data_IF_775630757854
#
_entry.id   IF_775630757854
#
_cell.length_a   1.000
_cell.length_b   1.000
_cell.length_c   1.000
_cell.angle_alpha   90.00
_cell.angle_beta   90.00
_cell.angle_gamma   90.00
#
_symmetry.space_group_name_H-M   'P 1'
#
loop_
_entity.id
_entity.type
_entity.pdbx_description
1 polymer ?
#
# COMPACT_ATOMS: atom_id res chain seq x y z
N UNK A 1 28.50 72.88 90.54
CA UNK A 1 29.05 71.79 89.99
C UNK A 1 27.92 71.47 89.42
N UNK A 2 27.36 72.35 88.87
CA UNK A 2 25.86 71.37 88.00
C UNK A 2 25.76 71.39 86.01
N UNK A 3 26.66 72.02 85.69
CA UNK A 3 27.13 71.58 84.22
C UNK A 3 27.75 70.73 83.45
N UNK A 4 28.37 69.57 84.55
CA UNK A 4 28.81 68.13 83.64
C UNK A 4 27.89 67.39 83.75
N UNK A 5 26.95 67.36 84.65
CA UNK A 5 25.88 66.31 84.57
C UNK A 5 24.86 66.91 83.67
N UNK A 6 24.43 68.06 83.46
CA UNK A 6 23.50 68.28 82.22
C UNK A 6 24.29 68.35 80.93
N UNK A 7 25.30 68.34 80.60
CA UNK A 7 26.38 67.48 79.47
C UNK A 7 25.67 66.37 79.30
N UNK A 8 25.89 65.36 80.06
CA UNK A 8 25.78 63.73 80.30
C UNK A 8 24.58 63.75 80.10
N UNK A 9 23.42 64.20 81.07
CA UNK A 9 22.29 63.84 80.52
C UNK A 9 21.97 64.67 78.90
N UNK A 10 22.07 65.41 78.92
CA UNK A 10 21.77 66.02 77.49
C UNK A 10 22.55 65.23 76.36
N UNK A 11 22.95 64.34 76.62
CA UNK A 11 23.97 63.26 75.44
C UNK A 11 23.31 61.88 75.38
N UNK A 12 22.87 61.72 76.76
CA UNK A 12 21.91 60.05 76.73
C UNK A 12 20.61 60.58 76.37
N UNK A 13 20.29 61.69 76.46
CA UNK A 13 18.62 62.12 75.66
C UNK A 13 18.71 61.75 74.27
N UNK A 14 19.71 62.62 73.62
CA UNK A 14 20.15 62.88 72.08
C UNK A 14 20.48 61.28 71.48
N UNK A 15 21.28 60.35 72.09
CA UNK A 15 21.23 59.13 72.07
C UNK A 15 20.12 58.63 72.06
N UNK A 16 19.40 58.60 73.30
CA UNK A 16 17.96 58.02 73.06
C UNK A 16 17.33 58.16 72.05
N UNK A 17 17.03 59.68 71.86
CA UNK A 17 16.74 60.09 70.33
C UNK A 17 16.81 59.65 69.22
N UNK A 18 18.56 59.38 68.84
CA UNK A 18 19.12 59.17 68.11
C UNK A 18 18.76 57.22 67.81
N UNK A 19 18.69 56.88 68.52
CA UNK A 19 18.23 55.15 68.90
C UNK A 19 16.96 55.49 68.40
N UNK A 20 15.81 55.99 69.05
CA UNK A 20 14.46 55.57 68.80
C UNK A 20 14.33 56.10 67.63
N UNK A 21 14.79 57.39 66.47
CA UNK A 21 14.93 57.70 65.09
C UNK A 21 15.65 56.88 64.12
N UNK A 22 16.48 56.14 64.72
CA UNK A 22 17.10 54.97 63.93
C UNK A 22 16.03 53.84 63.89
N UNK A 23 15.32 53.54 65.10
CA UNK A 23 14.81 52.65 65.12
C UNK A 23 13.58 52.11 64.30
N UNK A 24 12.70 53.49 64.07
CA UNK A 24 12.09 54.14 63.29
C UNK A 24 12.06 54.12 62.04
N UNK A 25 13.45 54.34 61.45
CA UNK A 25 13.75 54.96 60.35
C UNK A 25 14.17 53.05 59.43
N UNK A 26 14.48 52.11 60.45
CA UNK A 26 14.65 50.60 60.21
C UNK A 26 13.03 50.13 59.91
N UNK A 27 12.46 50.48 60.90
CA UNK A 27 10.68 49.56 61.11
C UNK A 27 10.07 50.08 60.16
N UNK A 28 10.61 51.02 59.49
CA UNK A 28 9.81 51.90 58.11
C UNK A 28 10.12 51.66 57.21
N UNK A 29 11.74 50.83 56.95
CA UNK A 29 12.09 50.29 55.57
C UNK A 29 12.76 49.01 55.74
N UNK A 30 11.90 48.39 56.86
CA UNK A 30 12.05 46.87 56.43
C UNK A 30 10.79 46.50 55.72
N UNK A 31 11.28 44.95 54.60
CA UNK A 31 9.85 45.03 53.53
C UNK A 31 9.72 43.55 54.15
N UNK A 32 8.54 43.11 53.75
CA UNK A 32 8.13 41.60 54.27
C UNK A 32 9.21 40.99 53.00
N UNK A 33 9.60 39.36 53.65
CA UNK A 33 10.22 38.49 52.72
C UNK A 33 9.36 37.48 52.65
N UNK A 34 9.75 36.76 51.27
CA UNK A 34 8.83 34.86 50.57
C UNK A 34 10.44 34.45 50.81
N UNK A 35 10.04 33.61 51.24
CA UNK A 35 10.99 32.39 51.09
C UNK A 35 10.27 30.73 50.51
N UNK A 36 10.28 30.86 49.09
CA UNK A 36 10.23 29.13 48.68
C UNK A 36 10.19 27.95 50.05
N UNK A 37 8.92 27.00 49.91
CA UNK A 37 9.26 25.81 50.27
C UNK A 37 9.51 24.90 49.18
N UNK A 38 10.77 23.94 49.39
CA UNK A 38 11.17 23.11 48.28
C UNK A 38 11.73 24.22 47.21
N UNK A 39 11.91 23.19 45.61
CA UNK A 39 12.40 24.60 44.65
C UNK A 39 12.01 25.58 44.00
N UNK A 40 12.71 26.62 43.78
CA UNK A 40 12.29 27.29 43.09
C UNK A 40 11.63 26.84 41.09
N UNK A 41 12.21 26.03 40.91
CA UNK A 41 11.99 25.60 39.35
C UNK A 41 11.76 24.09 39.52
N UNK A 42 10.70 23.58 38.92
CA UNK A 42 10.24 22.13 39.07
C UNK A 42 9.89 21.74 37.52
N UNK A 43 10.45 20.72 37.13
CA UNK A 43 10.30 19.99 35.85
C UNK A 43 8.95 18.46 36.20
N UNK A 44 8.39 18.88 35.69
CA UNK A 44 7.16 17.36 35.63
C UNK A 44 7.00 16.67 33.94
N UNK A 45 7.06 15.24 34.38
CA UNK A 45 6.40 14.66 33.18
C UNK A 45 4.80 15.23 32.60
N UNK A 46 4.23 14.94 31.90
CA UNK A 46 2.86 14.83 31.45
C UNK A 46 2.26 13.85 31.70
N UNK A 47 1.10 14.61 32.90
CA UNK A 47 0.10 13.78 33.56
C UNK A 47 0.73 13.27 34.75
N UNK A 48 1.72 13.83 35.51
CA UNK A 48 2.38 14.18 36.55
C UNK A 48 2.00 14.88 37.45
N UNK A 49 1.53 14.92 38.79
CA UNK A 49 0.64 15.49 39.71
C UNK A 49 1.64 16.75 39.92
N UNK A 50 1.26 17.80 39.67
CA UNK A 50 2.00 18.83 40.56
C UNK A 50 1.75 18.63 42.25
N UNK A 51 2.58 19.13 43.14
CA UNK A 51 2.13 18.83 44.82
C UNK A 51 2.85 20.23 45.15
N UNK A 52 1.78 21.03 45.38
CA UNK A 52 2.37 22.40 45.57
C UNK A 52 2.88 22.59 47.43
N UNK A 53 3.81 22.89 47.56
CA UNK A 53 4.75 22.82 48.57
C UNK A 53 4.77 24.26 49.52
N UNK A 54 4.03 25.23 48.68
CA UNK A 54 3.75 27.06 49.24
C UNK A 54 5.12 27.77 49.99
N UNK A 55 5.17 28.37 50.59
CA UNK A 55 5.87 29.22 50.86
C UNK A 55 5.79 29.50 52.54
N UNK A 56 6.99 30.71 52.74
CA UNK A 56 6.91 31.29 54.13
C UNK A 56 7.09 33.04 53.93
N UNK A 57 6.06 33.62 54.76
CA UNK A 57 6.47 34.74 54.66
C UNK A 57 6.32 35.45 56.00
N UNK A 58 7.32 36.20 55.63
CA UNK A 58 7.73 36.74 56.69
C UNK A 58 7.77 38.56 57.40
N UNK A 59 7.92 39.25 58.59
CA UNK A 59 7.69 40.66 58.44
C UNK A 59 8.07 40.88 59.92
N UNK A 60 9.56 41.64 60.05
CA UNK A 60 10.18 41.75 61.08
C UNK A 60 10.21 40.08 62.00
N UNK A 61 10.50 39.25 61.61
CA UNK A 61 10.52 37.80 61.95
C UNK A 61 9.16 37.60 62.87
N UNK A 62 7.69 38.09 61.92
CA UNK A 62 6.56 37.57 62.51
C UNK A 62 6.24 36.60 61.33
N UNK A 63 5.70 35.57 61.15
CA UNK A 63 4.57 35.00 60.11
C UNK A 63 3.43 35.88 59.55
N UNK A 64 3.40 36.42 57.88
CA UNK A 64 2.14 36.70 57.86
C UNK A 64 1.87 36.05 56.42
N UNK A 65 0.33 36.38 56.38
CA UNK A 65 -0.55 35.51 55.31
C UNK A 65 0.11 35.92 54.13
N UNK A 66 0.27 34.94 53.14
CA UNK A 66 0.31 35.36 51.64
C UNK A 66 -0.71 34.84 50.59
N UNK A 67 -0.95 35.01 49.29
CA UNK A 67 -1.41 34.66 48.25
C UNK A 67 -0.75 34.04 47.69
N UNK A 68 -1.37 32.61 46.78
CA UNK A 68 -1.26 32.03 45.79
C UNK A 68 -1.82 32.08 44.53
N UNK A 69 -1.20 32.74 43.43
CA UNK A 69 -2.01 32.79 42.29
C UNK A 69 -1.21 31.63 41.18
N UNK A 70 -1.80 31.16 39.99
CA UNK A 70 -1.46 30.41 39.57
C UNK A 70 -1.64 29.04 39.52
N UNK A 71 -2.09 28.26 38.50
CA UNK A 71 -2.13 26.61 38.72
C UNK A 71 -1.90 26.22 37.38
N UNK A 72 -0.95 25.06 37.68
CA UNK A 72 0.05 24.06 37.09
C UNK A 72 -1.40 23.39 36.50
N UNK A 73 -1.49 23.04 34.60
CA UNK A 73 -2.47 22.12 33.95
C UNK A 73 -1.34 20.89 33.69
N UNK A 74 -1.07 19.89 34.46
CA UNK A 74 -0.18 18.64 33.89
C UNK A 74 -0.63 18.11 32.67
N UNK A 75 -1.29 18.25 32.16
CA UNK A 75 -1.70 17.48 31.05
C UNK A 75 -1.54 18.19 29.59
N UNK A 76 -0.86 19.26 30.15
CA UNK A 76 -0.73 20.22 29.17
C UNK A 76 0.50 21.03 28.84
N UNK A 77 1.52 20.26 28.14
CA UNK A 77 3.12 21.01 28.03
C UNK A 77 3.46 22.10 28.09
N UNK A 78 3.87 22.95 29.02
CA UNK A 78 4.14 24.26 29.05
C UNK A 78 4.73 25.23 30.18
N UNK A 79 5.61 25.92 29.97
CA UNK A 79 5.95 26.65 31.89
C UNK A 79 5.00 27.90 32.31
N UNK A 80 4.64 27.02 33.40
CA UNK A 80 3.40 27.67 34.64
C UNK A 80 4.08 28.11 35.59
N UNK A 81 3.54 29.20 35.70
CA UNK A 81 4.08 30.53 36.84
C UNK A 81 2.73 30.35 37.93
N UNK A 82 3.96 30.01 39.36
CA UNK A 82 2.90 30.08 40.76
C UNK A 82 3.68 31.60 40.85
N UNK A 83 3.07 32.01 41.62
CA UNK A 83 3.23 33.60 42.16
C UNK A 83 2.85 33.45 43.68
N UNK A 84 3.64 34.12 44.24
CA UNK A 84 3.53 34.03 45.81
C UNK A 84 3.45 35.77 45.89
N UNK A 85 2.56 35.80 47.19
CA UNK A 85 2.11 37.57 47.23
C UNK A 85 2.49 37.50 48.96
N UNK A 86 2.42 38.33 48.98
CA UNK A 86 2.84 38.90 50.45
C UNK A 86 2.84 40.63 50.84
N UNK A 87 1.80 41.12 51.57
CA UNK A 87 1.42 42.74 51.75
C UNK A 87 1.18 42.74 52.96
N UNK A 88 1.82 43.77 53.42
CA UNK A 88 1.89 44.49 55.04
C UNK A 88 1.79 46.09 54.64
N UNK A 89 1.25 46.55 55.75
CA UNK A 89 1.81 48.05 55.72
C UNK A 89 1.49 48.63 54.73
N UNK A 90 0.93 48.73 53.18
CA UNK A 90 1.57 49.32 52.22
C UNK A 90 2.93 48.90 51.48
N UNK A 91 3.25 47.95 52.14
CA UNK A 91 4.55 47.15 51.45
C UNK A 91 4.02 46.07 51.01
N UNK A 92 4.83 45.55 50.02
CA UNK A 92 4.31 43.97 48.98
C UNK A 92 5.71 43.85 48.64
N UNK A 93 5.64 42.53 48.69
CA UNK A 93 6.68 41.05 48.19
C UNK A 93 6.23 40.25 47.29
N UNK A 94 6.79 39.94 46.21
CA UNK A 94 6.38 38.55 45.56
C UNK A 94 7.58 38.11 45.03
N UNK A 95 7.21 36.81 44.92
CA UNK A 95 8.06 35.69 44.90
C UNK A 95 7.36 34.80 43.46
N UNK A 96 8.30 33.77 42.27
CA UNK A 96 7.36 32.85 41.70
C UNK A 96 8.30 31.65 41.82
N UNK A 97 7.54 30.32 41.71
CA UNK A 97 7.89 29.20 41.28
C UNK A 97 7.54 28.98 39.75
N UNK A 98 8.21 28.75 38.91
CA UNK A 98 8.36 27.98 37.50
C UNK A 98 8.03 26.67 37.97
N UNK A 99 7.00 26.27 37.24
CA UNK A 99 7.07 24.41 36.85
C UNK A 99 6.59 24.08 35.50
N UNK A 100 7.77 23.42 34.96
CA UNK A 100 7.46 23.14 33.41
C UNK A 100 7.27 21.62 33.18
N UNK A 101 6.28 21.77 32.41
CA UNK A 101 5.28 20.54 32.43
C UNK A 101 6.04 20.24 30.71
N UNK A 102 6.85 19.09 30.63
CA UNK A 102 7.53 18.12 29.56
C UNK A 102 6.82 17.09 28.83
N UNK A 103 6.45 17.27 27.64
CA UNK A 103 6.27 16.04 27.02
C UNK A 103 7.19 14.61 26.55
N UNK A 104 7.29 13.69 27.30
CA UNK A 104 8.39 12.69 27.22
C UNK A 104 7.84 11.57 26.78
N UNK A 105 6.78 11.41 26.17
CA UNK A 105 5.29 10.40 25.84
C UNK A 105 5.72 10.49 24.27
N UNK A 106 6.50 9.16 23.54
CA UNK A 106 6.76 8.72 21.88
C UNK A 106 5.59 8.38 22.05
N UNK A 107 5.31 9.03 20.14
CA UNK A 107 4.21 8.67 19.18
C UNK A 107 4.59 7.41 18.89
N UNK A 108 3.41 6.82 18.95
CA UNK A 108 2.64 5.47 17.96
C UNK A 108 2.60 5.46 17.08
N UNK A 109 3.44 4.17 15.81
CA UNK A 109 2.67 4.32 14.31
C UNK A 109 2.28 2.94 14.67
N UNK A 110 1.15 2.76 13.96
CA UNK A 110 0.65 1.73 13.54
C UNK A 110 0.41 0.99 12.34
N UNK A 111 1.08 -0.09 11.49
CA UNK A 111 1.13 -0.61 10.02
C UNK A 111 -0.64 -1.00 9.73
N UNK A 112 -0.73 -0.75 8.84
CA UNK A 112 -1.99 -1.22 8.34
C UNK A 112 -1.36 -2.64 7.97
N UNK A 113 -2.15 -3.63 7.89
CA UNK A 113 -1.85 -4.89 7.51
C UNK A 113 -0.53 -6.14 7.81
N UNK A 114 -0.31 -6.86 7.52
CA UNK A 114 0.51 -7.46 8.06
C UNK A 114 2.19 -6.83 7.82
N UNK A 115 3.14 -7.12 9.14
CA UNK A 115 4.25 -6.55 9.59
C UNK A 115 5.34 -7.11 8.52
N UNK A 116 5.25 -8.44 8.36
CA UNK A 116 5.92 -9.21 6.88
C UNK A 116 5.62 -9.50 6.18
N UNK A 117 6.07 -9.03 4.85
CA UNK A 117 4.84 -9.49 3.34
C UNK A 117 6.05 -10.71 2.52
N UNK A 118 5.38 -11.44 2.00
CA UNK A 118 6.31 -11.78 0.94
C UNK A 118 5.41 -11.79 -0.60
N UNK A 119 6.54 -10.89 -1.61
CA UNK A 119 6.41 -10.84 -3.22
C UNK A 119 7.22 -11.71 -3.35
N UNK A 120 6.72 -12.07 -5.13
CA UNK A 120 7.48 -12.57 -6.00
C UNK A 120 8.18 -11.27 -6.35
N UNK A 121 9.28 -11.44 -6.91
CA UNK A 121 10.41 -11.06 -7.80
C UNK A 121 9.49 -10.83 -9.10
N UNK A 122 10.28 -9.18 -9.75
CA UNK A 122 9.26 -8.59 -10.43
C UNK A 122 7.84 -8.24 -10.51
N UNK A 123 7.21 -8.42 -8.70
CA UNK A 123 5.74 -8.31 -9.34
C UNK A 123 6.09 -6.57 -8.03
N UNK A 124 4.85 -5.92 -7.92
CA UNK A 124 4.51 -4.72 -7.99
C UNK A 124 4.28 -4.67 -6.43
N UNK A 125 5.23 -3.90 -5.40
CA UNK A 125 4.73 -3.96 -3.88
C UNK A 125 3.95 -2.72 -3.95
N UNK A 126 2.62 -2.93 -2.87
CA UNK A 126 1.87 -2.01 -2.80
C UNK A 126 1.49 -1.71 -1.38
N UNK A 127 2.35 -0.73 -0.68
CA UNK A 127 1.97 -0.23 0.34
C UNK A 127 0.33 -0.31 0.94
N UNK A 128 0.47 -0.97 2.13
CA UNK A 128 -1.01 -1.48 2.85
C UNK A 128 -1.13 0.00 3.72
N UNK A 129 -0.19 0.69 3.84
CA UNK A 129 -0.49 2.18 4.66
C UNK A 129 0.25 1.98 6.24
N UNK A 130 -0.43 2.89 7.19
CA UNK A 130 0.26 3.14 8.31
C UNK A 130 -0.97 4.39 9.12
N UNK A 131 -0.79 4.38 10.37
CA UNK A 131 -1.08 5.33 10.95
C UNK A 131 0.11 5.48 12.28
N UNK A 132 -0.24 6.99 12.22
CA UNK A 132 0.80 7.57 13.72
C UNK A 132 -0.01 8.71 14.39
N UNK A 133 -0.01 8.50 15.90
CA UNK A 133 -0.31 9.34 16.67
C UNK A 133 0.31 9.48 17.98
N UNK A 134 0.07 10.89 18.50
CA UNK A 134 0.77 11.00 19.73
C UNK A 134 -0.47 11.75 20.59
N UNK A 135 0.17 11.46 22.15
CA UNK A 135 -0.74 11.73 23.21
C UNK A 135 -1.13 13.86 23.19
N UNK A 136 -0.08 14.54 22.63
CA UNK A 136 -0.18 15.97 22.99
C UNK A 136 -0.67 16.60 21.64
N UNK A 137 0.11 15.65 20.49
CA UNK A 137 -0.05 16.12 18.64
C UNK A 137 -1.07 15.88 18.12
N UNK A 138 -1.47 14.73 18.82
CA UNK A 138 -2.84 13.73 18.12
C UNK A 138 -2.71 13.22 17.05
N UNK A 139 -3.07 13.15 15.82
CA UNK A 139 -2.94 12.16 14.64
C UNK A 139 -1.69 13.06 13.98
N UNK A 140 -0.45 12.65 13.66
CA UNK A 140 0.43 13.28 13.15
C UNK A 140 1.05 12.22 12.10
N UNK A 141 0.49 11.32 11.52
CA UNK A 141 0.33 10.12 10.18
C UNK A 141 1.21 11.15 9.05
N UNK A 142 1.09 12.36 8.88
CA UNK A 142 1.60 13.16 7.68
C UNK A 142 2.80 13.28 8.02
N UNK A 143 2.99 13.63 9.27
CA UNK A 143 4.68 13.79 9.76
C UNK A 143 5.94 12.52 9.62
N UNK A 144 5.03 11.44 9.34
CA UNK A 144 5.87 10.10 9.44
C UNK A 144 6.78 10.06 7.97
N UNK A 145 8.15 10.32 8.02
CA UNK A 145 9.20 9.79 6.82
C UNK A 145 9.01 8.16 7.00
N UNK A 146 9.42 7.55 5.60
CA UNK A 146 9.72 6.21 5.24
C UNK A 146 11.02 6.38 4.14
N UNK A 147 11.88 5.25 4.79
CA UNK A 147 12.99 4.91 4.12
C UNK A 147 13.04 3.03 3.84
N UNK A 148 13.49 3.29 2.71
CA UNK A 148 13.56 2.07 2.01
C UNK A 148 14.57 1.11 1.26
N UNK A 149 14.93 0.30 1.30
CA UNK A 149 15.95 -0.30 0.87
C UNK A 149 15.39 -1.56 -0.29
N UNK A 150 14.06 -1.35 -0.55
CA UNK A 150 13.33 -2.48 -1.48
C UNK A 150 13.29 -2.11 -2.71
N UNK A 151 14.39 -3.73 -3.67
CA UNK A 151 14.47 -3.82 -4.73
C UNK A 151 13.13 -5.05 -4.78
N UNK A 152 12.51 -5.29 -5.81
CA UNK A 152 11.91 -6.06 -6.15
C UNK A 152 12.18 -7.13 -7.53
N UNK A 153 13.42 -6.47 -8.04
CA UNK A 153 14.22 -7.01 -9.06
C UNK A 153 15.04 -8.12 -8.63
N UNK A 154 15.46 -8.31 -7.15
CA UNK A 154 16.56 -8.98 -6.50
C UNK A 154 15.67 -9.98 -5.41
N UNK A 155 15.92 -10.97 -5.31
CA UNK A 155 15.02 -12.00 -4.25
C UNK A 155 15.91 -11.69 -3.48
N UNK A 156 15.51 -11.12 -1.84
CA UNK A 156 16.11 -11.14 -0.54
C UNK A 156 15.46 -10.19 0.21
N UNK A 157 15.51 -10.10 1.76
CA UNK A 157 14.57 -9.31 2.84
C UNK A 157 15.16 -8.00 2.68
N UNK A 158 14.15 -7.73 2.45
CA UNK A 158 14.12 -6.01 2.51
C UNK A 158 13.12 -4.98 3.43
N UNK A 159 13.74 -3.72 4.30
CA UNK A 159 13.04 -3.31 5.37
C UNK A 159 12.46 -1.73 4.72
N UNK A 160 11.43 -1.24 5.24
CA UNK A 160 10.46 -0.63 5.27
C UNK A 160 10.55 0.08 6.56
N UNK A 161 10.91 1.55 6.35
CA UNK A 161 11.18 1.77 8.31
C UNK A 161 10.11 3.15 8.05
N UNK A 162 9.33 3.20 9.12
CA UNK A 162 8.74 4.45 8.94
C UNK A 162 9.17 5.11 10.45
N UNK A 163 9.38 6.55 10.38
CA UNK A 163 10.13 7.41 11.69
C UNK A 163 9.20 8.36 11.71
N UNK A 164 8.96 9.01 13.00
CA UNK A 164 8.13 10.19 13.23
C UNK A 164 8.75 10.64 14.81
N UNK A 165 8.48 12.50 14.26
CA UNK A 165 8.85 12.86 16.00
C UNK A 165 7.83 13.93 16.16
N UNK A 166 7.42 13.75 17.25
CA UNK A 166 6.33 14.71 17.85
C UNK A 166 6.32 16.53 17.82
N UNK A 167 6.34 17.19 18.36
CA UNK A 167 6.66 18.53 18.54
C UNK A 167 7.38 18.49 19.89
N UNK A 168 8.10 17.38 20.51
CA UNK A 168 8.54 18.05 22.00
C UNK A 168 10.04 17.22 21.71
N UNK A 169 9.75 16.05 20.48
CA UNK A 169 11.40 15.73 19.81
C UNK A 169 11.32 14.02 20.41
N UNK A 170 10.30 13.56 20.42
CA UNK A 170 10.11 12.17 21.28
C UNK A 170 9.88 11.57 19.62
N UNK A 171 11.18 10.27 19.94
CA UNK A 171 10.99 9.18 18.07
C UNK A 171 10.42 7.77 18.55
N UNK A 172 9.14 7.76 17.33
CA UNK A 172 8.76 6.29 17.23
C UNK A 172 9.24 5.79 15.53
N UNK A 173 9.74 4.53 15.57
CA UNK A 173 10.18 3.75 14.60
C UNK A 173 8.91 2.82 14.72
N UNK A 174 8.79 1.76 13.42
CA UNK A 174 8.17 0.95 12.89
C UNK A 174 8.91 -0.03 11.61
N UNK A 175 8.91 -0.72 11.31
CA UNK A 175 9.43 -1.56 10.45
C UNK A 175 8.20 -3.20 9.78
N UNK A 176 8.44 -2.37 8.31
CA UNK A 176 8.00 -3.73 7.97
C UNK A 176 8.77 -4.29 6.86
N UNK A 177 8.81 -5.84 7.01
CA UNK A 177 9.50 -6.48 6.03
C UNK A 177 9.06 -7.01 5.03
N UNK A 178 9.90 -6.48 4.02
CA UNK A 178 9.47 -7.24 2.83
C UNK A 178 10.28 -8.51 1.86
N UNK A 179 9.54 -9.58 2.41
CA UNK A 179 10.63 -10.75 1.13
C UNK A 179 10.75 -10.91 0.08
N UNK A 180 11.40 -10.68 -0.96
CA UNK A 180 11.19 -10.76 -2.82
C UNK A 180 11.50 -12.43 -2.47
N UNK A 181 10.61 -13.04 -3.07
CA UNK A 181 11.05 -14.29 -2.92
C UNK A 181 11.25 -14.80 -4.79
N UNK A 182 11.73 -15.53 -5.39
CA UNK A 182 11.69 -16.45 -6.54
C UNK A 182 10.65 -17.10 -6.47
N UNK A 183 9.71 -17.32 -8.14
CA UNK A 183 9.10 -18.36 -8.51
C UNK A 183 9.75 -19.30 -8.23
N UNK A 184 9.29 -20.37 -7.51
CA UNK A 184 9.70 -21.82 -7.66
C UNK A 184 8.88 -22.65 -8.47
N UNK A 185 9.11 -22.97 -9.68
CA UNK A 185 7.99 -24.02 -10.46
C UNK A 185 8.82 -25.43 -10.20
N UNK A 186 7.89 -26.29 -10.66
CA UNK A 186 8.22 -27.96 -10.23
C UNK A 186 9.18 -28.13 -11.23
N UNK A 187 10.32 -29.18 -10.58
CA UNK A 187 11.40 -29.53 -11.42
C UNK A 187 10.81 -30.89 -11.97
N UNK A 188 9.87 -31.42 -11.92
CA UNK A 188 9.21 -32.26 -12.59
C UNK A 188 8.99 -31.98 -14.04
N UNK A 189 8.51 -32.42 -14.97
CA UNK A 189 8.76 -32.36 -16.69
C UNK A 189 6.87 -32.60 -16.61
N UNK A 190 6.47 -31.74 -17.22
CA UNK A 190 5.10 -31.94 -17.84
C UNK A 190 5.01 -33.53 -19.12
N UNK A 191 3.78 -34.39 -18.08
CA UNK A 191 3.60 -35.68 -18.55
C UNK A 191 2.34 -36.07 -19.42
N UNK A 192 0.98 -35.15 -18.94
CA UNK A 192 0.14 -34.89 -19.47
C UNK A 192 -0.11 -34.14 -20.70
N UNK A 193 0.68 -33.63 -21.58
CA UNK A 193 0.65 -32.78 -22.30
C UNK A 193 0.07 -31.40 -21.66
N UNK A 194 0.39 -29.95 -22.52
CA UNK A 194 0.12 -28.57 -21.55
C UNK A 194 -1.70 -28.43 -22.03
N UNK A 195 -2.39 -27.75 -20.98
CA UNK A 195 -3.60 -27.36 -21.00
C UNK A 195 -3.52 -26.03 -21.75
N UNK A 196 -4.34 -25.75 -22.47
CA UNK A 196 -4.72 -24.27 -23.09
C UNK A 196 -5.87 -24.17 -22.83
N UNK A 197 -6.12 -22.83 -21.88
CA UNK A 197 -7.09 -22.86 -21.66
C UNK A 197 -7.95 -22.10 -22.75
N UNK A 198 -8.84 -21.74 -22.71
CA UNK A 198 -9.75 -20.77 -23.93
C UNK A 198 -10.99 -20.18 -23.16
N UNK A 199 -11.15 -18.94 -22.70
CA UNK A 199 -12.57 -18.40 -22.59
C UNK A 199 -12.79 -17.02 -22.96
N UNK A 200 -14.06 -16.52 -23.05
CA UNK A 200 -14.21 -15.44 -23.94
C UNK A 200 -14.55 -14.02 -23.31
N UNK A 201 -16.15 -14.23 -23.04
CA UNK A 201 -16.75 -13.03 -22.46
C UNK A 201 -16.79 -13.26 -20.44
N UNK A 202 -16.86 -11.99 -20.17
CA UNK A 202 -16.83 -11.93 -18.46
C UNK A 202 -17.98 -11.14 -18.25
N UNK A 203 -18.56 -11.27 -17.08
CA UNK A 203 -19.45 -10.49 -16.41
C UNK A 203 -19.31 -10.08 -14.92
N UNK A 204 -19.95 -9.21 -14.06
CA UNK A 204 -19.92 -9.66 -12.86
C UNK A 204 -21.81 -9.71 -12.85
N UNK A 205 -21.83 -10.47 -11.74
CA UNK A 205 -23.27 -10.50 -11.82
C UNK A 205 -23.48 -9.77 -10.69
N UNK A 206 -23.55 -8.97 -10.24
CA UNK A 206 -23.61 -7.66 -9.27
C UNK A 206 -23.86 -6.10 -9.70
N UNK A 207 -23.15 -6.30 -10.96
CA UNK A 207 -22.64 -5.09 -11.64
C UNK A 207 -24.55 -4.39 -12.12
N UNK A 208 -25.25 -5.32 -12.58
CA UNK A 208 -26.68 -5.53 -13.74
C UNK A 208 -26.18 -4.66 -14.80
N UNK A 209 -25.01 -5.36 -15.09
CA UNK A 209 -24.63 -4.66 -16.69
C UNK A 209 -25.00 -5.31 -18.13
N UNK A 210 -24.79 -7.07 -17.65
CA UNK A 210 -24.98 -8.19 -18.71
C UNK A 210 -26.48 -8.62 -17.98
N UNK A 211 -27.44 -8.60 -18.90
CA UNK A 211 -28.53 -8.91 -18.80
C UNK A 211 -28.57 -10.94 -18.73
N UNK A 212 -28.77 -11.11 -17.76
CA UNK A 212 -28.96 -13.20 -17.42
C UNK A 212 -29.21 -13.76 -18.91
N UNK A 213 -30.27 -13.04 -19.41
CA UNK A 213 -31.00 -13.73 -21.12
C UNK A 213 -30.20 -13.75 -21.86
N UNK A 214 -28.45 -13.36 -21.25
CA UNK A 214 -27.32 -13.40 -22.98
C UNK A 214 -26.63 -14.50 -22.78
N UNK A 215 -26.57 -14.86 -21.26
CA UNK A 215 -26.13 -15.37 -20.94
C UNK A 215 -25.59 -17.05 -21.34
N UNK A 216 -24.92 -16.78 -22.20
CA UNK A 216 -24.51 -18.82 -22.51
C UNK A 216 -23.38 -18.75 -22.25
N UNK A 217 -22.85 -20.18 -22.22
CA UNK A 217 -21.67 -20.84 -21.88
C UNK A 217 -20.59 -20.27 -22.54
N UNK A 218 -20.17 -19.16 -22.84
CA UNK A 218 -18.97 -18.64 -22.82
C UNK A 218 -19.16 -17.56 -22.17
N UNK A 219 -19.87 -17.18 -21.19
CA UNK A 219 -20.05 -16.12 -20.30
C UNK A 219 -19.22 -16.73 -19.03
N UNK A 220 -18.07 -15.85 -18.22
CA UNK A 220 -16.94 -16.41 -16.89
C UNK A 220 -17.33 -15.32 -16.43
N UNK A 221 -18.37 -16.06 -14.85
CA UNK A 221 -18.39 -15.11 -13.85
C UNK A 221 -17.45 -14.63 -13.18
N UNK A 222 -16.87 -12.95 -13.17
CA UNK A 222 -15.91 -12.88 -12.35
C UNK A 222 -15.06 -13.16 -10.98
N UNK A 223 -15.77 -13.70 -10.34
CA UNK A 223 -15.46 -14.03 -8.88
C UNK A 223 -15.06 -15.53 -9.26
N UNK A 224 -15.87 -16.35 -10.73
CA UNK A 224 -15.21 -17.64 -10.86
C UNK A 224 -13.62 -17.35 -11.33
N UNK A 225 -14.13 -16.76 -12.16
CA UNK A 225 -12.88 -16.21 -13.11
C UNK A 225 -11.28 -16.24 -11.77
N UNK A 226 -11.73 -15.55 -10.78
CA UNK A 226 -10.52 -14.62 -10.17
C UNK A 226 -9.91 -16.37 -9.27
N UNK A 227 -11.02 -16.60 -8.82
CA UNK A 227 -10.75 -18.23 -7.94
C UNK A 227 -10.00 -19.27 -8.46
N UNK A 228 -9.80 -18.92 -10.69
CA UNK A 228 -9.26 -20.14 -11.24
C UNK A 228 -8.26 -19.21 -11.00
N UNK A 229 -7.52 -18.12 -11.38
CA UNK A 229 -6.33 -17.04 -11.43
C UNK A 229 -6.03 -17.41 -10.13
N UNK A 230 -6.46 -17.26 -9.27
CA UNK A 230 -5.60 -17.59 -7.93
C UNK A 230 -5.17 -18.84 -7.56
N UNK A 231 -5.92 -19.77 -8.03
CA UNK A 231 -5.28 -21.23 -7.68
C UNK A 231 -4.36 -21.42 -8.50
N UNK A 232 -4.04 -20.48 -9.80
CA UNK A 232 -2.66 -20.95 -10.86
C UNK A 232 -1.53 -20.60 -10.24
N UNK A 233 -1.92 -18.80 -9.84
CA UNK A 233 -0.92 -18.48 -9.29
C UNK A 233 -0.57 -18.67 -8.18
N UNK A 234 -1.04 -19.08 -6.99
CA UNK A 234 -0.73 -19.53 -5.33
C UNK A 234 0.04 -21.21 -5.44
N UNK A 235 -0.56 -22.00 -6.17
CA UNK A 235 0.17 -23.32 -6.28
C UNK A 235 0.99 -22.97 -7.62
N UNK A 236 2.10 -21.83 -7.95
CA UNK A 236 3.08 -21.84 -8.69
C UNK A 236 3.24 -22.49 -10.37
N UNK A 237 1.64 -22.25 -10.74
CA UNK A 237 1.77 -22.75 -12.15
C UNK A 237 2.93 -21.79 -12.61
N UNK A 238 3.78 -22.23 -13.85
CA UNK A 238 4.30 -22.19 -14.97
C UNK A 238 3.32 -22.01 -16.01
N UNK A 239 3.67 -20.58 -17.03
CA UNK A 239 2.89 -19.72 -18.55
C UNK A 239 4.25 -19.06 -19.13
N UNK A 240 4.23 -20.67 -20.13
CA UNK A 240 5.55 -21.10 -20.59
C UNK A 240 4.86 -19.66 -21.71
N UNK A 241 6.03 -19.25 -22.68
CA UNK A 241 5.75 -18.00 -23.57
C UNK A 241 5.98 -18.57 -24.61
N UNK A 242 5.03 -17.84 -25.55
CA UNK A 242 4.54 -18.92 -26.97
C UNK A 242 6.12 -19.57 -28.22
N UNK A 243 7.19 -19.18 -27.69
CA UNK A 243 8.51 -19.50 -27.84
C UNK A 243 9.13 -21.25 -27.46
N UNK A 244 8.68 -20.50 -26.12
CA UNK A 244 8.58 -22.17 -25.36
C UNK A 244 7.89 -23.33 -25.81
N UNK A 245 6.49 -22.65 -25.94
CA UNK A 245 5.38 -23.83 -26.01
C UNK A 245 5.51 -24.24 -27.67
N UNK A 246 6.42 -23.25 -28.59
CA UNK A 246 7.19 -23.79 -29.89
C UNK A 246 8.00 -24.72 -29.80
N UNK A 247 9.06 -24.73 -28.94
CA UNK A 247 9.58 -25.33 -28.64
C UNK A 247 9.36 -26.92 -27.84
N UNK A 248 8.57 -26.67 -26.71
CA UNK A 248 8.02 -27.64 -26.51
C UNK A 248 7.08 -28.63 -27.63
N UNK A 249 6.90 -28.29 -28.18
CA UNK A 249 5.56 -29.11 -29.40
C UNK A 249 6.88 -29.38 -30.25
N UNK A 250 7.91 -29.17 -30.56
CA UNK A 250 8.79 -29.16 -31.27
C UNK A 250 9.86 -30.30 -30.54
N UNK A 251 9.82 -30.83 -29.51
CA UNK A 251 10.60 -31.59 -28.42
C UNK A 251 11.52 -31.04 -28.13
N UNK A 252 12.27 -29.74 -28.40
CA UNK A 252 13.38 -29.44 -28.11
C UNK A 252 13.81 -28.94 -26.80
N UNK A 253 12.46 -28.84 -25.60
CA UNK A 253 12.39 -28.20 -24.33
C UNK A 253 11.05 -29.39 -23.63
N UNK A 254 11.61 -29.25 -22.44
CA UNK A 254 10.28 -29.63 -21.68
C UNK A 254 9.63 -28.60 -20.79
N UNK A 255 8.37 -28.44 -20.51
CA UNK A 255 8.18 -27.66 -19.77
C UNK A 255 7.77 -28.30 -18.48
N UNK A 256 8.05 -27.56 -17.04
CA UNK A 256 7.78 -28.00 -15.79
C UNK A 256 6.02 -28.51 -15.94
N UNK A 257 5.69 -29.65 -14.87
CA UNK A 257 4.85 -30.37 -14.51
C UNK A 257 3.72 -29.78 -14.58
N UNK A 258 3.44 -28.47 -13.57
CA UNK A 258 2.35 -27.75 -13.79
C UNK A 258 2.41 -26.46 -14.54
N UNK A 259 2.10 -26.90 -15.88
CA UNK A 259 2.78 -25.63 -17.27
C UNK A 259 0.67 -25.15 -17.23
N UNK A 260 0.73 -24.13 -17.46
CA UNK A 260 -0.62 -23.73 -18.68
C UNK A 260 -0.71 -22.70 -19.03
N UNK A 261 -1.48 -22.44 -20.26
CA UNK A 261 -1.71 -21.12 -21.20
C UNK A 261 -2.80 -21.09 -21.06
N UNK A 262 -3.30 -19.45 -20.51
CA UNK A 262 -4.56 -19.03 -20.68
C UNK A 262 -4.73 -17.99 -21.61
N UNK A 263 -6.01 -18.88 -22.80
CA UNK A 263 -6.25 -17.56 -23.78
C UNK A 263 -7.45 -17.65 -23.92
N UNK A 264 -8.05 -16.10 -24.24
CA UNK A 264 -9.15 -15.70 -24.44
C UNK A 264 -9.31 -15.11 -25.88
N UNK A 265 -10.74 -15.39 -26.19
CA UNK A 265 -10.79 -14.90 -27.60
C UNK A 265 -12.36 -13.88 -27.86
N UNK A 266 -11.54 -12.99 -29.42
CA UNK A 266 -12.66 -12.54 -29.60
C UNK A 266 -12.32 -10.49 -29.09
N UNK A 267 -11.53 -10.56 -28.12
CA UNK A 267 -10.98 -9.02 -27.58
C UNK A 267 -12.19 -8.66 -27.36
N UNK A 268 -13.11 -8.81 -26.81
CA UNK A 268 -14.06 -7.99 -26.39
C UNK A 268 -13.94 -7.06 -25.24
N UNK A 269 -14.29 -5.98 -24.82
CA UNK A 269 -14.36 -4.78 -23.87
C UNK A 269 -14.41 -5.27 -22.50
N UNK A 270 -15.22 -6.24 -22.60
CA UNK A 270 -15.89 -7.54 -20.96
C UNK A 270 -14.15 -7.78 -20.25
N UNK A 271 -13.39 -8.47 -21.31
CA UNK A 271 -12.25 -8.84 -20.37
C UNK A 271 -11.47 -7.71 -20.11
N UNK A 272 -10.68 -6.95 -21.12
CA UNK A 272 -10.38 -5.23 -20.42
C UNK A 272 -10.99 -4.70 -18.90
N UNK A 273 -12.34 -4.99 -18.84
CA UNK A 273 -13.10 -4.58 -17.57
C UNK A 273 -12.77 -5.22 -16.77
N UNK A 274 -13.23 -6.42 -17.44
CA UNK A 274 -13.26 -7.36 -15.72
C UNK A 274 -12.31 -8.15 -15.43
N UNK A 275 -11.69 -8.75 -16.50
CA UNK A 275 -10.48 -9.90 -16.34
C UNK A 275 -9.05 -9.59 -16.32
N UNK A 276 -8.69 -8.21 -17.09
CA UNK A 276 -7.53 -7.96 -17.19
C UNK A 276 -6.67 -7.50 -15.71
N UNK A 277 -7.78 -6.85 -14.72
CA UNK A 277 -7.01 -6.34 -13.69
C UNK A 277 -6.90 -7.52 -12.65
N UNK A 278 -7.57 -8.86 -12.89
CA UNK A 278 -7.33 -10.07 -11.94
C UNK A 278 -6.12 -11.00 -13.11
N UNK A 279 -5.97 -10.72 -13.92
CA UNK A 279 -4.88 -11.16 -14.48
C UNK A 279 -3.28 -10.44 -14.03
N UNK A 280 -3.30 -9.05 -13.66
CA UNK A 280 -2.38 -8.31 -13.77
C UNK A 280 -2.21 -8.44 -11.55
N UNK A 281 -3.52 -8.39 -10.90
CA UNK A 281 -3.42 -8.63 -9.38
C UNK A 281 -2.81 -10.08 -9.55
N UNK A 282 -2.70 -11.09 -9.89
CA UNK A 282 -2.19 -12.56 -9.52
C UNK A 282 -0.93 -12.49 -10.66
N UNK A 283 -0.27 -11.33 -11.22
CA UNK A 283 1.11 -11.82 -11.83
C UNK A 283 0.83 -12.66 -12.48
N UNK A 284 -0.36 -13.46 -13.59
CA UNK A 284 -0.50 -14.61 -14.37
C UNK A 284 -0.37 -14.11 -15.88
N UNK A 285 0.37 -14.88 -16.71
CA UNK A 285 0.60 -14.71 -18.09
C UNK A 285 -0.99 -14.56 -19.08
N UNK A 286 -1.09 -14.52 -19.73
CA UNK A 286 -2.02 -14.96 -20.74
C UNK A 286 -2.50 -13.90 -21.79
N UNK A 287 -3.20 -14.70 -23.08
CA UNK A 287 -3.35 -14.06 -24.57
C UNK A 287 -4.49 -13.52 -25.12
N UNK A 288 -5.00 -12.77 -25.15
CA UNK A 288 -6.06 -12.06 -25.79
C UNK A 288 -5.91 -12.53 -27.38
N UNK A 289 -6.94 -13.24 -28.07
CA UNK A 289 -6.84 -13.50 -29.45
C UNK A 289 -8.11 -12.22 -29.99
N UNK A 290 -7.71 -11.32 -30.69
CA UNK A 290 -8.22 -10.01 -31.14
C UNK A 290 -9.11 -10.13 -32.30
N UNK A 291 -10.25 -9.51 -32.82
CA UNK A 291 -10.44 -9.26 -33.87
C UNK A 291 -10.49 -8.11 -34.22
N UNK A 292 -9.45 -7.60 -34.88
CA UNK A 292 -8.45 -6.73 -35.24
C UNK A 292 -9.44 -5.32 -35.70
N UNK A 293 -10.64 -5.94 -36.34
CA UNK A 293 -11.36 -4.79 -37.37
C UNK A 293 -12.47 -4.11 -36.32
N UNK A 294 -12.81 -4.69 -34.88
CA UNK A 294 -13.65 -4.71 -33.97
C UNK A 294 -13.02 -3.84 -32.69
N UNK A 295 -11.76 -4.68 -32.27
CA UNK A 295 -11.27 -4.08 -30.82
C UNK A 295 -9.46 -3.90 -31.33
N UNK A 296 -8.99 -4.09 -32.29
CA UNK A 296 -7.73 -3.95 -32.10
C UNK A 296 -6.89 -2.66 -31.79
N UNK A 297 -7.78 -1.58 -31.55
CA UNK A 297 -7.69 -0.45 -31.14
C UNK A 297 -7.41 -0.61 -29.20
N UNK A 298 -8.03 -1.55 -28.81
CA UNK A 298 -8.45 -1.97 -27.25
C UNK A 298 -6.28 -2.13 -27.01
N UNK A 299 -5.79 -2.88 -27.84
CA UNK A 299 -4.25 -3.57 -27.19
C UNK A 299 -3.14 -2.01 -26.77
N UNK A 300 -3.37 -1.10 -27.56
CA UNK A 300 -2.99 0.45 -27.28
C UNK A 300 -3.49 1.16 -26.28
N UNK A 301 -5.03 0.75 -25.97
CA UNK A 301 -5.93 1.57 -24.50
C UNK A 301 -5.18 0.42 -23.03
N UNK A 302 -4.92 -0.12 -23.44
CA UNK A 302 -4.38 -1.34 -22.86
C UNK A 302 -3.33 -1.75 -22.38
N UNK A 303 -2.19 -1.30 -22.53
CA UNK A 303 -0.87 -1.96 -22.57
C UNK A 303 -0.76 -3.09 -21.28
N UNK A 304 -0.47 -4.15 -21.14
CA UNK A 304 0.24 -4.79 -19.95
C UNK A 304 1.44 -5.64 -20.54
N UNK A 305 2.06 -6.09 -19.14
CA UNK A 305 3.11 -6.81 -19.51
C UNK A 305 2.90 -7.99 -19.13
N UNK A 306 1.78 -8.45 -18.44
CA UNK A 306 1.07 -9.89 -18.69
C UNK A 306 0.23 -10.44 -19.42
N UNK A 307 0.08 -9.89 -20.47
CA UNK A 307 -0.69 -9.73 -22.05
C UNK A 307 0.19 -9.91 -23.03
N UNK A 308 -0.41 -10.83 -23.51
CA UNK A 308 -0.14 -10.85 -25.38
C UNK A 308 -0.86 -11.00 -26.20
N UNK A 309 -1.04 -9.96 -27.11
CA UNK A 309 -2.22 -9.52 -28.21
C UNK A 309 -2.25 -10.34 -29.18
N UNK A 310 -2.68 -11.43 -29.84
CA UNK A 310 -2.48 -11.93 -30.68
C UNK A 310 -3.55 -11.88 -31.61
N UNK A 311 -3.28 -12.85 -32.78
CA UNK A 311 -4.51 -12.60 -33.84
C UNK A 311 -6.12 -13.47 -33.90
N UNK A 312 -7.18 -12.60 -34.19
CA UNK A 312 -7.97 -13.62 -34.47
C UNK A 312 -8.70 -13.08 -35.40
N UNK A 313 -8.24 -13.05 -36.52
CA UNK A 313 -8.37 -12.41 -37.70
C UNK A 313 -8.65 -11.13 -37.87
N UNK A 314 -8.74 -9.96 -39.12
CA UNK A 314 -9.31 -8.89 -39.36
C UNK A 314 -10.65 -8.91 -39.10
N UNK A 315 -10.97 -9.78 -40.54
CA UNK A 315 -12.74 -9.85 -41.07
C UNK A 315 -13.23 -11.27 -40.95
N UNK A 316 -12.20 -12.43 -40.79
CA UNK A 316 -12.93 -13.43 -41.09
C UNK A 316 -13.85 -13.93 -39.59
N UNK A 317 -14.19 -13.13 -38.66
CA UNK A 317 -15.07 -13.63 -37.82
C UNK A 317 -16.14 -13.47 -38.35
N UNK A 318 -16.61 -11.96 -38.96
CA UNK A 318 -17.71 -11.36 -39.85
C UNK A 318 -18.44 -12.94 -40.20
N UNK A 319 -19.77 -12.87 -39.88
CA UNK A 319 -20.14 -14.24 -39.74
C UNK A 319 -20.83 -14.27 -41.46
N UNK A 320 -20.17 -15.73 -41.78
CA UNK A 320 -21.55 -16.48 -42.72
C UNK A 320 -22.69 -16.79 -41.85
N UNK A 321 -24.20 -16.36 -42.27
CA UNK A 321 -25.17 -16.44 -42.16
C UNK A 321 -25.90 -17.95 -41.74
N UNK A 322 -24.64 -18.94 -41.60
CA UNK A 322 -25.08 -20.78 -41.63
C UNK A 322 -24.01 -21.15 -40.40
N UNK A 323 -23.45 -20.25 -39.58
CA UNK A 323 -22.02 -20.49 -38.36
C UNK A 323 -21.04 -20.98 -38.95
N UNK A 324 -20.45 -20.66 -40.24
CA UNK A 324 -19.31 -21.37 -40.97
C UNK A 324 -18.32 -19.84 -41.15
N UNK A 325 -17.13 -20.17 -40.64
CA UNK A 325 -15.95 -19.41 -40.94
C UNK A 325 -15.90 -18.46 -42.51
N UNK A 326 -16.13 -17.26 -42.89
CA UNK A 326 -15.95 -17.34 -43.93
C UNK A 326 -14.27 -17.54 -44.69
N UNK A 327 -13.82 -17.59 -43.85
CA UNK A 327 -12.48 -18.58 -44.18
C UNK A 327 -12.09 -19.56 -45.14
N UNK A 328 -12.98 -20.12 -44.70
CA UNK A 328 -13.06 -21.40 -45.49
C UNK A 328 -13.72 -21.40 -46.68
N UNK A 329 -14.24 -20.06 -46.91
CA UNK A 329 -14.54 -19.90 -48.95
C UNK A 329 -13.50 -18.94 -49.54
N UNK A 330 -13.00 -18.04 -48.75
CA UNK A 330 -12.50 -17.08 -49.34
C UNK A 330 -10.83 -17.59 -49.99
N UNK A 331 -10.87 -16.93 -50.99
CA UNK A 331 -8.86 -17.07 -51.40
C UNK A 331 -8.00 -17.32 -51.19
N UNK A 332 -6.55 -18.00 -51.17
CA UNK A 332 -5.50 -17.55 -50.91
C UNK A 332 -4.75 -16.18 -50.54
N UNK A 333 -5.19 -15.44 -51.55
CA UNK A 333 -5.00 -13.81 -51.59
C UNK A 333 -5.43 -13.02 -50.68
N UNK A 334 -6.85 -13.56 -50.31
CA UNK A 334 -7.79 -12.79 -49.49
C UNK A 334 -7.70 -12.76 -47.97
N UNK A 335 -7.12 -14.41 -47.73
CA UNK A 335 -7.17 -14.54 -46.38
C UNK A 335 -5.56 -14.31 -46.06
N UNK A 336 -4.35 -14.33 -46.96
CA UNK A 336 -3.28 -13.68 -46.41
C UNK A 336 -2.89 -12.20 -46.30
N UNK A 337 -4.19 -11.53 -46.88
CA UNK A 337 -4.08 -10.19 -46.55
C UNK A 337 -4.74 -9.42 -45.21
N UNK A 338 -5.61 -10.47 -44.60
CA UNK A 338 -6.71 -9.96 -43.25
C UNK A 338 -5.85 -10.35 -42.15
N UNK A 339 -4.82 -11.80 -42.76
CA UNK A 339 -4.13 -12.27 -41.66
C UNK A 339 -3.00 -11.50 -41.75
N UNK A 340 -1.86 -11.06 -42.40
CA UNK A 340 -1.28 -9.64 -42.40
C UNK A 340 -1.77 -8.21 -42.04
N UNK A 341 -3.03 -7.91 -42.15
CA UNK A 341 -3.40 -7.09 -41.68
C UNK A 341 -4.01 -6.73 -40.50
N UNK A 342 -4.02 -8.32 -39.96
CA UNK A 342 -4.41 -8.54 -38.41
C UNK A 342 -3.41 -8.57 -37.37
N UNK A 343 -1.76 -8.92 -38.15
CA UNK A 343 -1.02 -9.05 -37.36
C UNK A 343 -0.20 -7.68 -37.40
N UNK A 344 -0.19 -6.69 -38.52
CA UNK A 344 0.01 -5.13 -38.39
C UNK A 344 -0.42 -4.20 -37.35
N UNK A 345 -1.70 -4.40 -37.35
CA UNK A 345 -2.65 -3.87 -36.02
C UNK A 345 -2.09 -4.46 -34.80
N UNK A 346 -1.45 -5.56 -34.78
CA UNK A 346 -1.08 -5.89 -33.52
C UNK A 346 0.45 -6.32 -33.13
N UNK A 347 1.09 -5.53 -34.15
CA UNK A 347 2.43 -4.92 -34.20
C UNK A 347 3.41 -6.26 -34.06
N UNK A 348 3.18 -7.19 -34.87
CA UNK A 348 3.85 -8.47 -35.21
C UNK A 348 3.54 -9.74 -34.35
N UNK A 349 2.05 -9.87 -34.13
CA UNK A 349 1.33 -11.02 -34.19
C UNK A 349 1.75 -12.23 -34.89
N UNK A 350 2.28 -13.23 -34.12
CA UNK A 350 2.56 -14.93 -34.91
C UNK A 350 1.93 -15.84 -34.67
N UNK A 351 0.96 -15.82 -33.21
CA UNK A 351 0.21 -16.29 -32.84
C UNK A 351 -1.57 -16.74 -33.27
N UNK A 352 -2.36 -17.64 -34.47
CA UNK A 352 -3.14 -17.15 -34.29
C UNK A 352 -4.63 -18.15 -34.00
N UNK A 353 -5.81 -17.78 -33.77
CA UNK A 353 -6.94 -18.31 -33.37
C UNK A 353 -8.19 -18.27 -34.39
N UNK A 354 -8.30 -19.43 -34.82
CA UNK A 354 -8.85 -19.76 -36.12
C UNK A 354 -10.45 -19.65 -35.46
N UNK A 355 -11.15 -18.30 -36.82
CA UNK A 355 -12.37 -17.81 -36.14
C UNK A 355 -13.32 -19.30 -36.15
N UNK A 356 -14.26 -19.43 -34.92
CA UNK A 356 -14.99 -20.66 -35.05
C UNK A 356 -14.75 -22.11 -34.66
N UNK A 357 -12.93 -21.59 -34.62
CA UNK A 357 -12.10 -22.84 -34.71
C UNK A 357 -11.89 -23.77 -35.95
N UNK A 358 -12.69 -23.00 -36.89
CA UNK A 358 -12.82 -24.14 -38.25
C UNK A 358 -11.85 -23.72 -39.43
N UNK A 359 -11.20 -24.62 -39.87
CA UNK A 359 -9.95 -24.18 -40.61
C UNK A 359 -10.31 -25.12 -41.78
N UNK A 360 -9.16 -25.46 -42.78
CA UNK A 360 -8.83 -26.10 -43.74
C UNK A 360 -7.47 -26.28 -44.36
N UNK A 361 -6.85 -26.97 -45.46
CA UNK A 361 -5.24 -26.93 -45.43
C UNK A 361 -4.93 -25.95 -46.52
N UNK A 362 -6.05 -25.18 -47.04
CA UNK A 362 -5.59 -23.53 -47.80
C UNK A 362 -5.05 -22.85 -46.69
N UNK A 363 -5.96 -22.87 -45.59
CA UNK A 363 -5.82 -21.58 -44.00
C UNK A 363 -4.69 -22.20 -43.88
N UNK A 364 -4.25 -23.50 -43.35
CA UNK A 364 -2.78 -23.91 -42.43
C UNK A 364 -1.09 -23.72 -43.65
N UNK A 365 -2.04 -23.37 -44.86
CA UNK A 365 -0.66 -22.84 -45.60
C UNK A 365 -0.60 -21.25 -45.93
N UNK A 366 -1.66 -21.02 -45.64
CA UNK A 366 -1.84 -19.44 -45.56
C UNK A 366 -0.99 -18.60 -44.46
N UNK A 367 -1.38 -19.12 -43.63
CA UNK A 367 -0.87 -18.71 -41.68
C UNK A 367 0.82 -19.06 -42.03
N UNK A 368 1.21 -20.24 -42.45
CA UNK A 368 2.16 -20.43 -42.37
C UNK A 368 3.44 -19.33 -43.49
N UNK A 369 2.36 -19.41 -44.62
CA UNK A 369 3.06 -18.21 -45.44
C UNK A 369 3.29 -16.77 -45.44
N UNK A 370 2.29 -16.54 -44.24
CA UNK A 370 2.25 -14.97 -43.66
C UNK A 370 3.25 -14.94 -42.59
N UNK A 371 4.02 -16.48 -41.95
CA UNK A 371 4.57 -15.99 -40.54
C UNK A 371 4.16 -16.50 -39.57
N UNK A 372 2.86 -16.95 -39.29
CA UNK A 372 2.20 -17.54 -38.09
C UNK A 372 3.03 -18.91 -37.65
N UNK A 373 3.37 -18.75 -36.43
CA UNK A 373 4.18 -20.13 -35.67
C UNK A 373 3.07 -20.78 -35.33
N UNK A 374 2.02 -20.60 -34.58
CA UNK A 374 0.93 -21.30 -34.29
C UNK A 374 -0.67 -21.13 -34.59
N UNK A 375 -1.23 -21.96 -34.42
CA UNK A 375 -2.72 -21.60 -34.81
C UNK A 375 -3.65 -22.52 -33.80
N UNK A 376 -4.58 -22.32 -33.04
CA UNK A 376 -5.33 -22.63 -32.31
C UNK A 376 -7.04 -22.79 -32.58
N UNK A 377 -7.57 -23.76 -32.53
CA UNK A 377 -8.76 -24.45 -33.16
C UNK A 377 -9.62 -24.36 -31.56
N UNK A 378 -11.47 -24.75 -31.33
CA UNK A 378 -12.13 -25.20 -30.21
C UNK A 378 -11.82 -26.63 -30.48
N UNK A 379 -10.84 -27.33 -30.80
CA UNK A 379 -10.94 -29.18 -30.70
C UNK A 379 -10.76 -29.23 -29.32
N UNK A 380 -11.07 -29.57 -28.46
CA UNK A 380 -10.66 -30.05 -27.25
C UNK A 380 -9.56 -31.59 -26.92
N UNK A 381 -8.76 -30.59 -26.03
CA UNK A 381 -7.91 -31.34 -25.71
C UNK A 381 -6.55 -30.58 -25.30
N UNK A 382 -5.41 -31.34 -25.32
CA UNK A 382 -4.08 -30.65 -24.93
C UNK A 382 -2.87 -30.80 -26.01
N UNK A 383 -2.18 -30.11 -25.74
CA UNK A 383 -0.71 -29.84 -26.72
C UNK A 383 0.18 -30.61 -26.14
N UNK A 384 0.65 -31.49 -27.40
CA UNK A 384 1.72 -31.98 -26.91
C UNK A 384 3.21 -32.05 -27.80
N UNK A 385 4.46 -32.53 -27.24
CA UNK A 385 5.21 -33.06 -28.82
C UNK A 385 4.90 -33.40 -29.59
N UNK A 386 5.08 -33.09 -30.68
CA UNK A 386 4.81 -33.41 -32.20
C UNK A 386 3.46 -33.22 -32.42
N UNK A 387 2.64 -32.20 -31.60
CA UNK A 387 1.28 -31.82 -32.15
C UNK A 387 1.61 -30.98 -33.25
N UNK A 388 0.29 -30.77 -34.44
CA UNK A 388 0.18 -30.30 -35.82
C UNK A 388 0.15 -28.63 -35.30
N UNK A 389 0.98 -27.91 -35.36
CA UNK A 389 1.16 -26.23 -34.96
C UNK A 389 0.39 -25.55 -35.38
N UNK A 390 -0.54 -25.90 -36.66
CA UNK A 390 -1.28 -25.24 -37.07
C UNK A 390 -2.94 -25.62 -36.92
N UNK A 391 -3.00 -26.36 -36.00
CA UNK A 391 -4.01 -27.27 -35.29
C UNK A 391 -4.39 -27.76 -34.13
N UNK A 392 -3.79 -26.63 -33.07
CA UNK A 392 -3.74 -27.04 -31.86
C UNK A 392 -5.05 -27.06 -30.65
N UNK A 393 -5.32 -28.22 -29.89
CA UNK A 393 -6.36 -28.48 -29.23
C UNK A 393 -6.31 -27.26 -27.94
N UNK A 394 -7.36 -26.62 -27.69
CA UNK A 394 -7.74 -26.25 -26.36
C UNK A 394 -8.87 -27.05 -25.37
N UNK A 395 -8.48 -26.12 -23.95
CA UNK A 395 -9.70 -26.71 -23.28
C UNK A 395 -10.60 -25.24 -22.88
N UNK A 396 -11.54 -25.81 -23.17
CA UNK A 396 -12.48 -24.55 -23.02
C UNK A 396 -13.54 -24.71 -21.54
N UNK A 397 -13.01 -23.73 -21.12
CA UNK A 397 -14.22 -23.07 -19.68
C UNK A 397 -14.68 -22.70 -19.82
N UNK A 398 -16.10 -22.99 -19.12
CA UNK A 398 -17.49 -22.73 -19.18
C UNK A 398 -18.19 -22.08 -18.39
N UNK A 399 -19.30 -21.16 -18.58
CA UNK A 399 -20.09 -20.71 -17.20
C UNK A 399 -20.44 -21.68 -16.17
N UNK A 400 -20.46 -21.67 -14.73
CA UNK A 400 -20.84 -22.14 -13.87
C UNK A 400 -19.54 -23.39 -13.68
N UNK A 401 -18.99 -23.43 -14.39
CA UNK A 401 -17.32 -24.56 -13.74
C UNK A 401 -16.78 -24.46 -12.65
N UNK A 402 -16.83 -25.67 -11.69
CA UNK A 402 -16.20 -25.65 -10.66
C UNK A 402 -15.41 -25.17 -10.42
N UNK A 403 -14.39 -25.02 -9.56
CA UNK A 403 -12.95 -24.58 -8.63
C UNK A 403 -12.19 -26.57 -8.92
N UNK A 404 -13.02 -27.18 -8.66
CA UNK A 404 -12.33 -28.84 -8.79
C UNK A 404 -12.37 -29.08 -10.32
N UNK A 405 -13.40 -29.00 -11.25
CA UNK A 405 -13.59 -29.18 -12.39
C UNK A 405 -12.39 -28.46 -12.80
N UNK A 406 -11.84 -27.27 -12.66
CA UNK A 406 -10.94 -26.12 -13.45
C UNK A 406 -9.66 -27.08 -12.75
N UNK A 407 -9.40 -27.18 -11.55
CA UNK A 407 -8.30 -28.07 -11.31
C UNK A 407 -7.71 -29.40 -11.63
N UNK A 408 -9.02 -30.27 -12.07
CA UNK A 408 -9.04 -31.38 -12.50
C UNK A 408 -8.42 -31.43 -14.42
N UNK A 409 -8.73 -29.90 -14.71
CA UNK A 409 -8.62 -29.60 -16.03
C UNK A 409 -7.05 -29.36 -16.06
N UNK A 410 -6.31 -28.65 -14.93
CA UNK A 410 -4.88 -27.85 -15.48
C UNK A 410 -4.14 -28.80 -14.57
N UNK A 411 -4.50 -29.59 -13.70
CA UNK A 411 -3.52 -30.31 -13.27
C UNK A 411 -3.41 -32.12 -13.87
#
# INVERSE_FOLDING_TARGET
NVKPVIIVIAVFVILAIIFAITKIIIENNTMPEIALKGDEKIELNIGEEYNEEGAEATYKGNKIEYETIGKVNKDIPGEYKIEYKASIKNKEVQKERIVKVIDNVAPIIVLKGESKISVNKENEYEESGYTASDNVDGDITNKVEIATNLNINKAGSYEIKYSVLDSAGNKAEAIRTVEVVEKKYSKEKLKNGLPVLMYHFFYDKNDGKTPTSKLDNNYMEISDFENQIKYLSENNFYFPTWEEVENYIDGKINLPDKSVVITIDDGDESFFTYALPIIEKYDVKATEFIITSWYGWLCDKYPSKNMYYESHSDKMHEGASNGKSVMLSWSYDKILEDVKKSSDILKGATIFCYPFGQYNDLDKKVLKDAGYKLAFTTKYGRVYKGSDKYALSRIRTTRNMSLSEFKSMVN
#
